data_IF_105143293718
#
_entry.id   IF_105143293718
#
_cell.length_a   1.000
_cell.length_b   1.000
_cell.length_c   1.000
_cell.angle_alpha   90.00
_cell.angle_beta   90.00
_cell.angle_gamma   90.00
#
_symmetry.space_group_name_H-M   'P 1'
#
loop_
_entity.id
_entity.type
_entity.pdbx_description
1 polymer ?
#
# COMPACT_ATOMS: atom_id res chain seq x y z
N UNK A 1 16.81 -13.16 24.19
CA UNK A 1 16.80 -13.58 22.01
C UNK A 1 16.07 -13.59 21.65
N UNK A 2 15.76 -12.86 20.60
CA UNK A 2 14.99 -13.37 19.69
C UNK A 2 15.52 -13.61 18.20
N UNK A 3 14.86 -14.71 17.42
CA UNK A 3 15.46 -15.27 16.24
C UNK A 3 15.65 -14.41 14.99
N UNK A 4 13.93 -13.98 15.28
CA UNK A 4 13.92 -12.59 13.91
C UNK A 4 12.78 -11.80 14.41
N UNK A 5 12.87 -10.99 13.79
CA UNK A 5 11.72 -9.38 13.84
C UNK A 5 10.65 -9.78 12.51
N UNK A 6 9.50 -9.85 12.89
CA UNK A 6 8.62 -9.45 11.55
C UNK A 6 7.58 -8.25 12.41
N UNK A 7 6.81 -7.53 11.70
CA UNK A 7 6.09 -6.57 12.44
C UNK A 7 6.57 -5.29 11.99
N UNK A 8 5.80 -4.52 12.72
CA UNK A 8 5.84 -2.90 12.81
C UNK A 8 4.98 -2.53 11.08
N UNK A 9 4.42 -1.19 11.57
CA UNK A 9 3.55 -0.49 10.37
C UNK A 9 3.94 0.95 10.48
N UNK A 10 4.91 1.37 11.47
CA UNK A 10 5.52 2.75 11.56
C UNK A 10 6.99 2.98 10.86
N UNK A 11 7.51 3.93 10.18
CA UNK A 11 8.43 4.23 9.49
C UNK A 11 9.21 4.43 10.52
N UNK A 12 9.45 4.93 11.32
CA UNK A 12 10.29 5.28 12.38
C UNK A 12 10.83 4.12 13.03
N UNK A 13 9.80 3.44 13.67
CA UNK A 13 10.02 2.30 14.20
C UNK A 13 11.03 1.01 13.60
N UNK A 14 10.67 0.91 11.68
CA UNK A 14 11.17 0.40 10.94
C UNK A 14 12.45 0.77 10.95
N UNK A 15 12.93 2.24 10.97
CA UNK A 15 14.42 2.69 10.89
C UNK A 15 15.30 2.21 12.16
N UNK A 16 14.25 1.97 13.18
CA UNK A 16 15.48 1.69 14.54
C UNK A 16 15.67 0.23 13.99
N UNK A 17 14.44 -0.68 14.41
CA UNK A 17 14.68 -1.92 14.16
C UNK A 17 15.83 -2.33 13.01
N UNK A 18 15.52 -1.63 11.90
CA UNK A 18 16.82 -1.88 10.80
C UNK A 18 18.67 -1.54 11.29
N UNK A 19 18.58 -0.37 12.39
CA UNK A 19 19.48 -0.25 13.14
C UNK A 19 19.90 -1.28 13.92
N UNK A 20 19.08 -1.82 14.58
CA UNK A 20 19.54 -3.18 15.46
C UNK A 20 19.75 -4.08 14.77
N UNK A 21 19.11 -4.69 13.89
CA UNK A 21 19.70 -5.70 12.75
C UNK A 21 20.94 -5.41 12.48
N UNK A 22 21.23 -3.87 11.91
CA UNK A 22 22.34 -3.93 11.55
C UNK A 22 23.62 -4.22 12.90
N UNK A 23 23.32 -4.08 14.18
CA UNK A 23 24.34 -3.99 15.16
C UNK A 23 24.24 -5.58 15.62
N UNK A 24 22.83 -6.36 15.85
CA UNK A 24 22.88 -7.10 16.47
C UNK A 24 22.99 -8.70 15.17
N UNK A 25 22.34 -8.67 13.97
CA UNK A 25 22.43 -9.43 12.79
C UNK A 25 21.17 -10.27 13.35
N UNK A 26 20.12 -9.91 13.16
CA UNK A 26 18.61 -10.78 13.16
C UNK A 26 17.87 -10.65 12.01
N UNK A 27 17.60 -11.57 11.52
CA UNK A 27 16.67 -11.82 10.56
C UNK A 27 14.96 -10.35 10.24
N UNK A 28 15.48 -9.30 9.94
CA UNK A 28 13.86 -8.56 9.95
C UNK A 28 13.24 -8.27 8.88
N UNK A 29 11.68 -8.46 8.76
CA UNK A 29 10.93 -8.58 7.92
C UNK A 29 9.92 -7.35 8.31
N UNK A 30 10.21 -6.39 7.80
CA UNK A 30 8.63 -5.12 8.07
C UNK A 30 7.89 -5.27 7.44
N UNK A 31 6.86 -5.45 8.04
CA UNK A 31 5.26 -5.55 7.24
C UNK A 31 4.96 -3.92 6.38
N UNK A 32 5.21 -3.60 7.63
CA UNK A 32 4.42 -1.61 6.42
C UNK A 32 5.77 -0.63 6.31
N UNK A 33 5.87 -0.41 5.87
CA UNK A 33 7.39 0.29 4.92
C UNK A 33 8.27 1.41 5.54
N UNK A 34 9.28 1.15 5.56
CA UNK A 34 10.13 2.48 5.97
C UNK A 34 10.66 3.44 4.85
N UNK A 35 10.49 4.52 4.90
CA UNK A 35 10.55 5.91 3.95
C UNK A 35 11.24 5.20 2.83
N UNK A 36 11.32 5.90 1.45
CA UNK A 36 12.04 5.41 0.34
C UNK A 36 13.70 5.46 0.17
N UNK A 37 14.26 6.36 1.52
CA UNK A 37 15.55 6.68 1.62
C UNK A 37 16.31 5.52 2.12
N UNK A 38 15.34 4.67 3.18
CA UNK A 38 15.77 3.40 3.67
C UNK A 38 16.35 2.34 2.56
N UNK A 39 15.79 2.51 1.36
CA UNK A 39 16.55 1.33 0.27
C UNK A 39 17.55 1.88 -0.49
N UNK A 40 17.91 3.22 -0.13
CA UNK A 40 19.23 3.86 -0.74
C UNK A 40 20.52 2.33 -0.37
N UNK A 41 21.12 2.21 -1.18
CA UNK A 41 22.37 1.24 -1.31
C UNK A 41 22.97 1.27 0.33
N UNK A 42 22.86 0.65 1.14
CA UNK A 42 24.35 0.16 2.62
C UNK A 42 23.44 1.24 3.44
N UNK A 43 21.86 1.17 3.04
CA UNK A 43 21.25 2.00 4.25
C UNK A 43 20.35 0.75 5.01
N UNK A 44 19.60 -0.69 4.16
CA UNK A 44 19.34 -1.49 4.98
C UNK A 44 20.37 -2.68 5.38
N UNK A 45 19.91 -2.76 6.50
CA UNK A 45 20.80 -4.47 6.81
C UNK A 45 20.26 -5.49 5.61
N UNK A 46 21.95 -5.93 5.99
CA UNK A 46 21.51 -7.42 4.99
C UNK A 46 20.61 -8.24 5.21
N UNK A 47 20.06 -8.33 6.41
CA UNK A 47 18.71 -9.50 6.90
C UNK A 47 17.83 -8.54 6.95
N UNK A 48 17.52 -7.46 6.48
CA UNK A 48 16.24 -6.69 6.57
C UNK A 48 15.65 -6.81 4.80
N UNK A 49 14.48 -7.60 5.31
CA UNK A 49 13.75 -7.96 3.49
C UNK A 49 12.08 -7.35 3.81
N UNK A 50 12.16 -6.48 3.27
CA UNK A 50 10.25 -5.61 3.36
C UNK A 50 9.80 -6.72 2.71
N UNK A 51 8.17 -6.75 3.52
CA UNK A 51 7.35 -8.06 2.77
C UNK A 51 6.37 -6.75 2.35
N UNK A 52 6.32 -5.17 2.79
CA UNK A 52 5.25 -4.14 2.34
C UNK A 52 6.37 -3.24 1.24
N UNK A 53 5.46 -2.43 0.56
CA UNK A 53 6.25 -1.50 -0.65
C UNK A 53 6.80 0.28 0.41
N UNK A 54 7.51 0.57 -0.35
CA UNK A 54 7.60 2.34 -0.13
C UNK A 54 6.07 3.17 -0.19
N UNK A 55 6.08 4.00 0.81
CA UNK A 55 5.01 5.07 0.47
C UNK A 55 4.86 5.96 -1.12
N UNK A 56 6.51 5.82 -1.57
CA UNK A 56 6.25 6.45 -2.79
C UNK A 56 5.53 5.05 -4.09
N UNK A 57 5.67 4.01 -3.72
CA UNK A 57 5.44 3.42 -4.84
C UNK A 57 3.69 3.52 -4.41
N UNK A 58 3.02 3.60 -3.00
CA UNK A 58 2.22 3.80 -3.21
C UNK A 58 1.36 5.31 -3.69
N UNK A 59 1.78 6.17 -3.81
CA UNK A 59 1.90 7.41 -4.74
C UNK A 59 2.32 7.11 -6.17
N UNK A 60 2.95 6.46 -6.33
CA UNK A 60 3.18 6.31 -7.81
C UNK A 60 2.10 5.49 -8.57
N UNK A 61 1.45 4.38 -8.04
CA UNK A 61 0.74 3.46 -8.38
C UNK A 61 -0.90 4.01 -8.35
N UNK A 62 -1.34 5.06 -6.91
CA UNK A 62 -2.59 6.18 -6.98
C UNK A 62 -2.67 6.82 -8.45
N UNK A 63 -1.54 7.61 -8.49
CA UNK A 63 -1.32 8.64 -9.61
C UNK A 63 -1.95 7.82 -11.19
N UNK A 64 -0.57 6.89 -11.37
CA UNK A 64 -0.67 6.19 -12.65
C UNK A 64 -2.09 5.27 -12.61
N UNK A 65 -3.02 4.54 -11.77
CA UNK A 65 -4.49 4.37 -11.68
C UNK A 65 -5.25 5.50 -11.98
N UNK A 66 -5.00 6.75 -11.14
CA UNK A 66 -6.39 7.96 -11.69
C UNK A 66 -5.59 8.26 -13.14
N UNK A 67 -4.33 8.49 -13.63
CA UNK A 67 -4.20 8.70 -15.17
C UNK A 67 -4.40 7.81 -16.15
N UNK A 68 -3.96 6.61 -15.80
CA UNK A 68 -4.18 5.64 -17.16
C UNK A 68 -5.55 4.88 -16.91
N UNK A 69 -6.25 4.57 -16.21
CA UNK A 69 -7.07 3.69 -15.83
C UNK A 69 -8.42 4.25 -15.49
N UNK A 70 -8.89 5.39 -14.95
CA UNK A 70 -9.49 6.37 -15.03
C UNK A 70 -9.66 7.89 -15.63
N UNK A 71 -8.75 8.09 -16.76
CA UNK A 71 -8.60 9.20 -17.56
C UNK A 71 -8.44 10.23 -16.63
N UNK A 72 -7.92 10.89 -15.50
CA UNK A 72 -8.10 11.49 -14.51
C UNK A 72 -6.52 12.61 -14.83
N UNK A 73 -6.45 13.50 -15.49
CA UNK A 73 -5.05 14.06 -15.38
C UNK A 73 -4.82 15.05 -14.45
N UNK A 74 -5.53 16.02 -14.06
CA UNK A 74 -5.69 17.11 -13.37
C UNK A 74 -5.60 17.13 -11.68
N UNK A 75 -4.50 16.67 -11.19
CA UNK A 75 -4.72 16.43 -10.06
C UNK A 75 -4.73 17.62 -9.14
N UNK A 76 -5.37 17.33 -7.98
CA UNK A 76 -5.03 18.33 -6.43
C UNK A 76 -4.22 17.04 -5.74
N UNK A 77 -3.58 17.16 -4.99
CA UNK A 77 -2.90 16.19 -4.05
C UNK A 77 -2.68 17.58 -2.60
N UNK A 78 -3.35 16.41 -1.64
CA UNK A 78 -3.25 16.37 -0.19
C UNK A 78 -2.20 15.86 0.69
N UNK A 79 -1.16 16.18 0.98
CA UNK A 79 -0.23 15.10 1.99
C UNK A 79 -0.88 15.27 3.28
N UNK A 80 0.27 14.64 3.98
CA UNK A 80 0.79 14.29 5.14
C UNK A 80 2.08 15.21 5.62
N UNK A 81 2.39 15.81 6.83
CA UNK A 81 3.51 16.49 6.71
C UNK A 81 4.74 15.60 7.84
N UNK A 82 4.78 14.54 6.83
CA UNK A 82 5.54 13.64 7.69
C UNK A 82 6.39 12.95 6.40
N UNK A 83 6.97 11.80 6.82
CA UNK A 83 8.19 10.63 5.72
C UNK A 83 6.94 10.27 4.47
N UNK A 84 5.72 9.89 5.50
CA UNK A 84 4.86 9.10 4.68
C UNK A 84 3.65 9.78 3.88
N UNK A 85 3.90 11.11 4.21
CA UNK A 85 2.99 11.81 3.25
C UNK A 85 3.98 12.54 1.91
N UNK A 86 5.22 12.80 2.15
CA UNK A 86 6.17 13.19 1.32
C UNK A 86 6.78 12.37 0.30
N UNK A 87 6.93 10.66 1.06
CA UNK A 87 7.08 9.87 -0.50
C UNK A 87 6.39 9.58 -1.22
N UNK A 88 4.62 9.45 -1.03
CA UNK A 88 3.02 9.53 -1.80
C UNK A 88 3.75 10.33 -2.49
N UNK A 89 3.98 11.70 -1.84
CA UNK A 89 3.91 12.81 -2.88
C UNK A 89 4.84 12.72 -4.35
N UNK A 90 6.01 12.06 -3.61
CA UNK A 90 7.05 12.08 -4.82
C UNK A 90 6.50 11.18 -5.91
N UNK A 91 6.19 10.00 -5.45
CA UNK A 91 4.92 8.84 -6.39
C UNK A 91 4.30 9.59 -6.78
N UNK A 92 3.80 10.43 -6.46
CA UNK A 92 2.55 10.88 -7.38
C UNK A 92 3.42 12.05 -8.52
N UNK A 93 3.77 13.08 -7.81
CA UNK A 93 4.58 13.51 -9.03
C UNK A 93 6.10 13.07 -10.12
N UNK A 94 6.05 11.93 -9.76
CA UNK A 94 7.46 10.94 -10.77
C UNK A 94 5.96 9.91 -11.65
N UNK A 95 5.13 9.67 -11.28
CA UNK A 95 3.87 9.50 -12.14
C UNK A 95 3.11 9.94 -12.81
N UNK A 96 2.74 11.31 -12.11
CA UNK A 96 2.03 12.46 -13.13
C UNK A 96 2.85 12.75 -14.11
N UNK A 97 4.11 13.35 -13.98
CA UNK A 97 5.14 13.27 -14.90
C UNK A 97 5.54 12.70 -16.03
N UNK A 98 5.41 11.35 -16.12
CA UNK A 98 5.63 10.41 -16.93
C UNK A 98 4.63 9.92 -17.38
N UNK A 99 3.11 9.97 -17.28
CA UNK A 99 1.95 9.37 -17.28
C UNK A 99 1.28 10.48 -18.27
N UNK A 100 1.80 12.27 -18.48
CA UNK A 100 1.40 13.06 -18.94
C UNK A 100 0.29 13.75 -17.85
N UNK A 101 0.03 13.66 -16.72
CA UNK A 101 -1.30 14.19 -15.67
C UNK A 101 0.06 15.64 -15.01
N UNK A 102 -1.42 16.86 -14.12
CA UNK A 102 -0.50 17.97 -14.54
C UNK A 102 -1.13 18.00 -12.77
N UNK A 103 -0.60 18.21 -11.64
CA UNK A 103 -0.45 18.74 -10.11
C UNK A 103 -0.99 19.89 -10.46
N UNK A 104 -2.58 20.36 -9.97
CA UNK A 104 -3.18 21.94 -10.43
C UNK A 104 -2.74 22.28 -9.02
N UNK A 105 -2.92 21.74 -8.19
CA UNK A 105 -3.34 22.21 -5.95
C UNK A 105 -2.46 21.26 -5.46
N UNK A 106 -1.69 21.95 -4.35
CA UNK A 106 -1.29 21.16 -3.09
C UNK A 106 -1.35 21.63 -1.80
N UNK A 107 -1.87 21.00 -1.06
CA UNK A 107 -1.45 21.22 0.60
C UNK A 107 -1.12 20.16 1.33
N UNK A 108 -0.86 20.44 2.21
CA UNK A 108 -0.11 19.86 3.29
C UNK A 108 -0.68 19.54 4.75
N UNK A 109 -1.15 18.49 5.67
CA UNK A 109 -1.48 18.60 7.10
C UNK A 109 -1.05 17.73 7.48
N UNK A 110 -1.19 17.90 9.26
CA UNK A 110 -0.67 17.11 10.26
C UNK A 110 -1.26 16.22 10.32
N UNK A 111 -0.68 14.58 10.68
CA UNK A 111 -1.26 13.85 11.26
C UNK A 111 -2.35 13.92 12.34
N UNK A 112 -3.50 13.54 12.67
CA UNK A 112 -4.40 13.72 13.63
C UNK A 112 -5.40 15.11 13.22
N UNK A 113 -5.61 15.31 12.19
CA UNK A 113 -6.11 16.51 11.47
C UNK A 113 -7.46 16.36 11.25
N UNK A 114 -8.79 16.70 12.03
CA UNK A 114 -10.25 16.62 11.95
C UNK A 114 -10.79 17.14 11.13
N UNK A 115 -10.49 18.75 10.97
CA UNK A 115 -11.07 19.25 10.09
C UNK A 115 -10.20 19.79 8.67
N UNK A 116 -10.90 19.52 8.03
CA UNK A 116 -10.32 19.57 6.19
C UNK A 116 -10.95 20.91 5.44
N UNK A 117 -12.33 21.23 6.07
CA UNK A 117 -13.22 22.37 5.55
C UNK A 117 -12.00 23.63 4.97
N UNK A 118 -10.86 24.01 5.21
CA UNK A 118 -10.31 24.49 4.60
C UNK A 118 -9.67 24.66 3.50
N UNK A 119 -9.33 23.18 3.49
CA UNK A 119 -8.60 22.23 2.25
C UNK A 119 -9.82 22.15 1.63
N UNK A 120 -10.71 21.62 1.28
CA UNK A 120 -11.57 21.20 0.59
C UNK A 120 -12.37 22.14 -0.12
N UNK A 121 -12.17 23.46 0.52
CA UNK A 121 -12.43 24.69 -0.35
C UNK A 121 -12.02 25.00 -1.43
N UNK A 122 -10.25 24.95 -0.90
CA UNK A 122 -9.30 25.07 -2.03
C UNK A 122 -9.31 24.21 -2.83
N UNK A 123 -10.00 22.97 -3.00
CA UNK A 123 -9.96 21.74 -3.99
C UNK A 123 -11.02 22.12 -4.81
N UNK A 124 -12.01 22.61 -4.29
CA UNK A 124 -13.60 22.56 -4.99
C UNK A 124 -13.32 23.92 -5.82
N UNK A 125 -12.48 24.72 -5.31
CA UNK A 125 -12.47 26.23 -6.26
C UNK A 125 -11.51 25.91 -7.36
N UNK A 126 -10.42 24.83 -7.22
CA UNK A 126 -9.32 24.28 -8.14
C UNK A 126 -10.12 23.70 -9.38
N UNK A 127 -11.14 22.79 -8.77
CA UNK A 127 -11.82 21.94 -9.82
C UNK A 127 -10.85 20.77 -10.50
N UNK A 128 -9.99 19.73 -9.98
CA UNK A 128 -9.83 19.01 -10.48
C UNK A 128 -9.96 17.95 -11.21
N UNK A 129 -9.74 16.98 -12.01
CA UNK A 129 -10.43 16.00 -12.37
C UNK A 129 -10.27 15.17 -11.08
N UNK A 130 -9.67 14.89 -10.21
CA UNK A 130 -9.30 14.01 -9.37
C UNK A 130 -8.34 14.57 -7.95
N UNK A 131 -9.08 14.30 -6.63
CA UNK A 131 -8.31 14.84 -5.70
C UNK A 131 -7.84 13.69 -5.08
N UNK A 132 -6.15 13.45 -5.30
CA UNK A 132 -5.94 12.26 -3.99
C UNK A 132 -5.46 13.03 -3.14
N UNK A 133 -5.70 12.01 -1.98
CA UNK A 133 -5.11 12.38 -0.90
C UNK A 133 -4.38 11.17 -0.25
N UNK A 134 -3.24 11.40 0.96
CA UNK A 134 -2.31 10.83 1.48
C UNK A 134 -2.95 9.87 3.13
N UNK A 135 -3.88 10.88 3.57
CA UNK A 135 -4.42 10.57 4.60
C UNK A 135 -4.46 8.99 5.38
N UNK A 136 -4.55 8.89 6.31
CA UNK A 136 -4.76 7.05 6.47
C UNK A 136 -5.69 6.97 7.87
N UNK A 137 -6.16 6.11 8.22
CA UNK A 137 -7.18 5.76 9.53
C UNK A 137 -8.00 6.67 9.76
N UNK A 138 -8.24 7.44 11.24
CA UNK A 138 -9.35 8.14 11.33
C UNK A 138 -8.94 9.53 10.85
N UNK A 139 -8.23 9.86 10.32
CA UNK A 139 -7.68 11.06 9.27
C UNK A 139 -8.32 10.89 8.00
N UNK A 140 -8.30 9.59 7.51
CA UNK A 140 -8.55 9.65 6.18
C UNK A 140 -10.43 9.22 6.32
N UNK A 141 -10.89 8.92 7.35
CA UNK A 141 -12.39 8.57 7.55
C UNK A 141 -12.95 10.14 7.81
N UNK A 142 -12.36 10.90 8.38
CA UNK A 142 -12.67 12.07 8.52
C UNK A 142 -12.54 13.20 7.42
N UNK A 143 -11.91 12.60 6.53
CA UNK A 143 -11.52 13.96 5.30
C UNK A 143 -12.22 13.44 4.07
N UNK A 144 -12.87 12.10 4.04
CA UNK A 144 -13.23 11.23 3.07
C UNK A 144 -14.70 11.47 3.51
N UNK A 145 -15.62 11.37 4.78
CA UNK A 145 -17.09 11.94 4.89
C UNK A 145 -17.40 13.03 4.49
N UNK A 146 -15.79 14.09 5.05
CA UNK A 146 -16.26 15.91 4.76
C UNK A 146 -16.24 15.78 3.06
N UNK A 147 -15.39 15.07 2.47
CA UNK A 147 -16.02 15.40 0.84
C UNK A 147 -17.04 14.92 0.28
N UNK A 148 -17.73 13.94 1.25
CA UNK A 148 -19.24 13.80 0.93
C UNK A 148 -20.08 14.39 1.27
N UNK A 149 -20.17 15.32 2.32
CA UNK A 149 -20.85 16.37 2.87
C UNK A 149 -20.60 17.41 2.13
N UNK A 150 -19.64 18.07 1.75
CA UNK A 150 -18.92 18.66 0.90
C UNK A 150 -19.96 19.16 -0.26
N UNK A 151 -20.34 17.71 -1.32
CA UNK A 151 -20.80 16.76 -2.28
C UNK A 151 -19.66 16.97 -3.44
N UNK A 152 -18.09 16.73 -3.05
CA UNK A 152 -17.29 17.09 -3.82
C UNK A 152 -17.13 15.35 -4.34
N UNK A 153 -17.47 14.49 -4.49
CA UNK A 153 -17.85 13.24 -4.69
C UNK A 153 -18.48 13.52 -6.40
N UNK A 154 -19.74 14.39 -6.24
CA UNK A 154 -20.36 14.61 -7.44
C UNK A 154 -19.53 15.42 -8.24
N UNK A 155 -18.31 16.12 -8.06
CA UNK A 155 -17.69 17.26 -9.12
C UNK A 155 -16.46 16.45 -9.49
N UNK A 156 -15.74 15.93 -8.54
CA UNK A 156 -14.62 15.28 -8.75
C UNK A 156 -14.54 13.65 -8.62
N UNK A 157 -13.68 13.14 -8.82
CA UNK A 157 -12.92 11.77 -8.06
C UNK A 157 -12.31 11.95 -7.09
N UNK A 158 -12.98 11.54 -6.16
CA UNK A 158 -12.40 11.49 -4.80
C UNK A 158 -11.47 10.30 -4.59
N UNK A 159 -10.12 10.03 -4.36
CA UNK A 159 -9.02 9.13 -4.71
C UNK A 159 -8.08 9.18 -3.25
N UNK A 160 -7.87 8.22 -2.32
CA UNK A 160 -7.43 8.25 -1.03
C UNK A 160 -6.32 7.23 -1.54
N UNK A 161 -4.71 7.47 -1.35
CA UNK A 161 -3.83 7.01 -2.06
C UNK A 161 -3.82 5.43 -1.45
N UNK A 162 -3.94 5.02 -0.05
CA UNK A 162 -4.38 3.22 0.26
C UNK A 162 -5.72 3.49 1.18
N UNK A 163 -6.20 2.38 0.80
CA UNK A 163 -7.14 2.32 1.60
C UNK A 163 -7.34 1.07 2.44
N UNK A 164 -8.27 1.02 3.04
CA UNK A 164 -8.11 -0.57 4.11
C UNK A 164 -9.99 -1.29 4.38
N UNK A 165 -9.94 -2.29 4.59
CA UNK A 165 -11.52 -2.51 5.18
C UNK A 165 -11.60 -1.75 6.49
N UNK A 166 -11.05 -1.24 7.09
CA UNK A 166 -11.13 -0.44 8.08
C UNK A 166 -11.37 0.76 8.02
N UNK A 167 -10.92 1.84 6.83
CA UNK A 167 -11.16 3.05 6.36
C UNK A 167 -12.71 3.03 5.92
N UNK A 168 -13.21 2.09 5.08
CA UNK A 168 -14.11 1.87 4.33
C UNK A 168 -15.32 1.13 4.94
N UNK A 169 -15.28 0.33 6.25
CA UNK A 169 -15.86 0.45 7.61
C UNK A 169 -16.30 1.46 8.49
N UNK A 170 -15.25 2.57 7.93
CA UNK A 170 -15.85 3.59 9.20
C UNK A 170 -16.39 4.71 8.68
N UNK A 171 -16.71 4.53 7.11
CA UNK A 171 -17.87 5.45 6.80
C UNK A 171 -19.14 4.89 5.95
N UNK A 172 -20.23 5.98 6.13
CA UNK A 172 -21.44 5.33 5.54
C UNK A 172 -21.11 5.04 3.87
N UNK A 173 -22.00 4.46 3.96
CA UNK A 173 -22.32 2.99 2.75
C UNK A 173 -22.19 4.58 1.45
N UNK A 174 -23.16 5.33 1.66
CA UNK A 174 -23.45 6.59 1.03
C UNK A 174 -22.01 7.47 0.42
N UNK A 175 -21.14 7.50 1.35
CA UNK A 175 -19.90 8.32 1.53
C UNK A 175 -18.89 7.86 0.98
N UNK A 176 -19.02 6.20 1.19
CA UNK A 176 -17.93 5.12 0.73
C UNK A 176 -18.37 4.74 -0.71
N UNK A 177 -19.12 5.08 -1.71
CA UNK A 177 -19.73 4.88 -2.57
C UNK A 177 -19.19 6.06 -3.85
N UNK A 178 -18.17 5.54 -4.62
CA UNK A 178 -17.72 5.60 -6.07
C UNK A 178 -16.01 6.07 -5.13
N UNK A 179 -15.34 6.29 -3.74
CA UNK A 179 -14.28 6.19 -3.96
C UNK A 179 -13.43 5.66 -4.46
N UNK A 180 -12.36 5.57 -4.83
CA UNK A 180 -11.29 5.17 -5.26
C UNK A 180 -10.24 5.16 -4.37
N UNK A 181 -9.34 3.76 -4.66
CA UNK A 181 -8.14 3.87 -3.41
C UNK A 181 -7.24 3.00 -4.30
N UNK A 182 -6.04 2.50 -3.86
CA UNK A 182 -4.95 1.54 -3.88
C UNK A 182 -4.89 0.80 -2.39
N UNK A 183 -5.08 -0.45 -2.54
CA UNK A 183 -4.45 -1.24 -1.29
C UNK A 183 -4.14 -2.53 -1.64
N UNK A 184 -3.56 -3.33 -1.13
CA UNK A 184 -2.51 -4.08 -1.21
C UNK A 184 -2.78 -5.54 -1.32
N UNK A 185 -4.24 -5.67 -0.87
CA UNK A 185 -4.70 -6.66 -1.11
C UNK A 185 -6.42 -6.56 -0.60
N UNK A 186 -7.35 -7.54 -1.13
CA UNK A 186 -8.65 -7.93 -1.26
C UNK A 186 -9.11 -9.01 -1.19
N UNK A 187 -9.91 -9.38 -0.29
CA UNK A 187 -10.35 -10.93 0.16
C UNK A 187 -11.34 -11.16 -1.56
N UNK A 188 -12.18 -10.37 -1.86
CA UNK A 188 -12.84 -11.02 -2.97
C UNK A 188 -12.70 -10.58 -4.27
N UNK A 189 -11.87 -12.05 -5.00
CA UNK A 189 -11.11 -11.76 -6.55
C UNK A 189 -12.07 -11.97 -7.96
N UNK A 190 -12.98 -11.85 -7.12
CA UNK A 190 -14.17 -12.32 -8.48
C UNK A 190 -13.71 -11.38 -9.46
N UNK A 191 -13.57 -12.70 -10.92
CA UNK A 191 -13.01 -11.62 -12.06
C UNK A 191 -11.72 -11.43 -12.35
N UNK A 192 -10.66 -12.10 -11.06
CA UNK A 192 -9.24 -11.87 -11.65
C UNK A 192 -8.90 -12.72 -11.89
N UNK A 193 -7.81 -12.48 -13.48
CA UNK A 193 -7.11 -14.00 -14.47
C UNK A 193 -6.88 -14.51 -13.79
N UNK A 194 -5.96 -14.87 -12.63
CA UNK A 194 -5.16 -15.52 -12.30
C UNK A 194 -5.42 -16.30 -11.54
N UNK A 195 -5.81 -17.74 -11.65
CA UNK A 195 -6.43 -18.59 -10.97
C UNK A 195 -5.87 -19.48 -10.34
N UNK A 196 -4.23 -19.64 -10.13
CA UNK A 196 -3.73 -19.95 -9.03
C UNK A 196 -3.40 -18.88 -7.76
N UNK A 197 -3.50 -17.59 -8.61
CA UNK A 197 -3.65 -16.41 -7.12
C UNK A 197 -5.02 -16.11 -6.56
N UNK A 198 -5.75 -16.22 -7.41
CA UNK A 198 -7.17 -16.33 -6.73
C UNK A 198 -7.65 -17.53 -5.50
N UNK A 199 -7.18 -18.70 -6.09
CA UNK A 199 -7.32 -19.74 -5.41
C UNK A 199 -6.50 -19.70 -3.89
N UNK A 200 -5.68 -19.08 -4.12
CA UNK A 200 -4.48 -18.95 -2.62
C UNK A 200 -5.19 -18.24 -1.68
N UNK A 201 -5.16 -16.89 -2.45
CA UNK A 201 -6.40 -15.70 -1.94
C UNK A 201 -7.30 -16.29 -0.84
N UNK A 202 -8.57 -17.05 -1.55
CA UNK A 202 -9.80 -17.80 -1.62
C UNK A 202 -9.68 -18.60 -0.10
N UNK A 203 -8.58 -19.50 -0.10
CA UNK A 203 -8.00 -20.33 1.00
C UNK A 203 -7.49 -19.66 2.16
N UNK A 204 -6.42 -18.51 1.81
CA UNK A 204 -6.04 -17.70 2.84
C UNK A 204 -7.48 -16.97 3.59
N UNK A 205 -8.18 -16.43 2.63
CA UNK A 205 -9.01 -15.38 3.00
C UNK A 205 -9.96 -16.14 3.75
N UNK A 206 -10.64 -17.54 3.47
CA UNK A 206 -11.16 -18.62 4.52
C UNK A 206 -10.94 -18.79 5.39
N UNK A 207 -9.85 -19.31 5.56
CA UNK A 207 -8.88 -19.57 6.88
C UNK A 207 -8.98 -18.44 8.18
N UNK A 208 -8.39 -17.49 7.63
CA UNK A 208 -8.86 -15.60 8.32
C UNK A 208 -10.58 -15.62 8.78
N UNK A 209 -11.17 -15.67 7.76
CA UNK A 209 -12.75 -15.32 7.90
C UNK A 209 -12.73 -16.78 9.41
N UNK A 210 -12.38 -17.49 9.29
CA UNK A 210 -13.32 -19.07 9.95
C UNK A 210 -12.11 -18.81 11.47
N UNK A 211 -11.45 -18.45 11.67
CA UNK A 211 -10.74 -17.90 13.02
C UNK A 211 -11.15 -16.31 13.63
N UNK A 212 -10.96 -15.52 12.90
CA UNK A 212 -11.58 -14.27 12.91
C UNK A 212 -12.81 -13.73 12.91
N UNK A 213 -13.51 -14.28 12.31
CA UNK A 213 -15.14 -13.79 11.57
C UNK A 213 -14.92 -12.63 10.68
N UNK A 214 -14.08 -11.83 10.21
CA UNK A 214 -13.83 -11.29 9.40
C UNK A 214 -13.09 -11.35 8.45
N UNK A 215 -13.23 -10.78 7.19
CA UNK A 215 -12.13 -10.83 6.03
C UNK A 215 -10.70 -10.10 6.69
N UNK A 216 -9.62 -10.86 5.52
CA UNK A 216 -8.02 -10.02 5.81
C UNK A 216 -8.17 -8.92 5.68
N UNK A 217 -7.78 -7.86 5.85
CA UNK A 217 -7.14 -7.07 5.29
C UNK A 217 -5.70 -6.71 4.83
N UNK A 218 -5.43 -5.56 3.99
CA UNK A 218 -4.21 -5.13 3.34
C UNK A 218 -2.77 -5.42 4.35
N UNK A 219 -3.10 -5.03 5.31
CA UNK A 219 -1.88 -5.38 6.27
C UNK A 219 -1.71 -6.52 7.05
N UNK A 220 -2.64 -7.22 7.84
CA UNK A 220 -2.48 -8.55 7.81
C UNK A 220 -2.49 -9.30 7.06
N UNK A 221 -2.62 -9.60 5.43
CA UNK A 221 -2.18 -10.09 4.71
C UNK A 221 -0.80 -9.91 4.37
N UNK A 222 -0.18 -8.44 4.33
CA UNK A 222 1.39 -7.87 4.42
C UNK A 222 2.08 -8.97 5.37
N UNK A 223 1.74 -8.84 6.97
CA UNK A 223 1.91 -9.43 7.76
C UNK A 223 1.81 -11.20 7.65
N UNK A 224 0.87 -11.70 7.21
CA UNK A 224 0.90 -13.10 6.57
C UNK A 224 2.14 -13.64 5.56
N UNK A 225 2.04 -12.76 4.76
CA UNK A 225 3.59 -13.23 3.54
C UNK A 225 4.70 -12.78 4.49
N UNK A 226 5.03 -11.37 4.86
CA UNK A 226 6.26 -11.59 5.74
C UNK A 226 6.47 -12.90 6.37
N UNK A 227 5.78 -13.57 7.23
CA UNK A 227 5.83 -14.60 8.54
C UNK A 227 5.84 -15.84 7.61
N UNK A 228 5.43 -15.93 6.37
CA UNK A 228 5.18 -17.09 5.44
C UNK A 228 7.25 -17.04 4.54
N UNK A 229 6.91 -15.91 4.32
CA UNK A 229 8.59 -15.81 3.54
C UNK A 229 9.85 -15.89 4.16
N UNK A 230 9.84 -15.56 5.84
CA UNK A 230 10.58 -15.51 6.38
C UNK A 230 10.90 -17.54 7.66
N UNK A 231 9.61 -18.12 6.95
CA UNK A 231 9.94 -19.41 7.30
C UNK A 231 10.11 -20.15 6.20
N UNK A 232 9.40 -19.96 4.99
CA UNK A 232 10.49 -20.54 3.96
C UNK A 232 11.79 -20.50 3.90
N UNK A 233 12.45 -19.40 4.58
CA UNK A 233 13.92 -19.13 4.00
C UNK A 233 14.68 -19.77 5.39
N UNK A 234 13.62 -19.75 6.38
CA UNK A 234 14.79 -20.76 7.62
C UNK A 234 14.52 -22.35 7.14
N UNK A 235 13.44 -22.86 6.29
CA UNK A 235 13.46 -24.55 5.76
C UNK A 235 14.28 -24.41 4.62
N UNK A 236 14.49 -23.87 3.74
CA UNK A 236 15.68 -23.82 2.72
C UNK A 236 17.11 -23.46 3.59
N UNK A 237 17.02 -22.52 3.75
CA UNK A 237 18.36 -22.59 4.44
C UNK A 237 18.69 -23.62 5.41
N UNK A 238 17.87 -24.63 6.39
CA UNK A 238 17.95 -25.37 7.27
C UNK A 238 18.55 -24.97 8.00
N UNK A 239 18.29 -23.68 9.08
CA UNK A 239 19.18 -22.51 10.01
C UNK A 239 18.33 -21.74 10.37
N UNK A 240 18.69 -21.15 11.38
CA UNK A 240 18.15 -19.93 12.31
C UNK A 240 19.41 -18.69 11.93
N UNK A 241 20.47 -19.10 11.38
CA UNK A 241 21.61 -18.38 11.37
C UNK A 241 21.11 -17.18 10.48
N UNK A 242 21.44 -15.95 10.80
CA UNK A 242 21.10 -14.78 9.94
C UNK A 242 21.75 -14.80 8.51
N UNK A 243 22.84 -14.98 8.08
CA UNK A 243 23.45 -14.89 6.98
C UNK A 243 23.35 -15.98 6.19
N UNK A 244 22.42 -17.12 6.93
CA UNK A 244 22.40 -18.58 6.03
C UNK A 244 20.94 -18.10 5.03
N UNK A 245 19.88 -17.62 5.90
CA UNK A 245 18.08 -16.87 6.01
C UNK A 245 18.53 -16.21 4.54
N UNK A 246 19.17 -15.21 4.53
CA UNK A 246 20.06 -14.18 3.82
C UNK A 246 20.53 -14.81 2.71
N UNK A 247 21.24 -15.47 2.48
CA UNK A 247 21.68 -16.51 1.37
C UNK A 247 20.35 -17.27 0.56
N UNK A 248 19.99 -17.84 1.46
CA UNK A 248 18.23 -18.46 1.10
C UNK A 248 17.24 -17.89 0.24
N UNK A 249 17.52 -16.54 0.54
CA UNK A 249 16.55 -15.47 -0.11
C UNK A 249 17.30 -14.76 -1.45
N UNK A 250 18.30 -14.80 -1.06
CA UNK A 250 19.35 -13.66 -2.23
C UNK A 250 19.46 -14.61 -3.74
N UNK A 251 19.76 -16.53 -3.22
CA UNK A 251 20.15 -17.02 -3.93
C UNK A 251 18.88 -17.98 -4.89
N UNK A 252 17.14 -17.78 -4.32
CA UNK A 252 16.32 -18.25 -4.66
C UNK A 252 15.31 -16.71 -4.44
N UNK A 253 15.36 -15.75 -5.23
CA UNK A 253 14.95 -14.65 -4.52
C UNK A 253 13.23 -14.39 -5.41
N UNK A 254 12.50 -15.84 -6.23
CA UNK A 254 11.15 -15.74 -6.60
C UNK A 254 10.18 -16.35 -5.43
N UNK A 255 8.98 -15.85 -5.53
CA UNK A 255 8.56 -16.35 -4.54
C UNK A 255 7.18 -16.40 -4.89
N UNK A 256 5.73 -17.18 -4.37
CA UNK A 256 4.51 -17.14 -4.06
C UNK A 256 3.91 -16.74 -3.17
N UNK A 257 2.94 -16.31 -3.00
CA UNK A 257 2.40 -15.27 -1.56
C UNK A 257 0.94 -15.44 -2.25
N UNK A 258 0.43 -15.21 -1.14
CA UNK A 258 -1.28 -15.04 -1.54
C UNK A 258 -2.19 -14.25 -2.28
N UNK A 259 -0.95 -13.39 -2.34
CA UNK A 259 -1.32 -12.46 -3.37
C UNK A 259 -0.39 -12.33 -5.15
N UNK A 260 -0.63 -13.69 -5.17
CA UNK A 260 0.52 -14.41 -6.57
C UNK A 260 2.31 -14.15 -6.28
N UNK A 261 2.88 -14.05 -7.07
CA UNK A 261 3.96 -14.05 -7.50
C UNK A 261 5.17 -12.66 -6.95
N UNK A 262 5.90 -13.09 -7.01
CA UNK A 262 6.66 -12.48 -6.54
C UNK A 262 8.53 -12.31 -6.44
N UNK A 263 9.00 -11.45 -6.37
CA UNK A 263 10.41 -11.40 -6.31
C UNK A 263 11.05 -10.67 -5.46
N UNK A 264 12.24 -10.68 -4.80
CA UNK A 264 13.02 -10.07 -4.19
C UNK A 264 14.41 -9.39 -5.12
N UNK A 265 14.33 -8.01 -5.22
CA UNK A 265 15.65 -7.08 -5.23
C UNK A 265 16.84 -7.12 -5.08
N UNK A 266 17.72 -6.77 -5.62
CA UNK A 266 18.94 -6.05 -4.57
C UNK A 266 18.75 -5.62 -3.63
N UNK A 267 18.06 -4.57 -3.58
CA UNK A 267 17.49 -3.42 -2.43
C UNK A 267 17.15 -4.05 -1.17
N UNK A 268 16.51 -5.67 -1.27
CA UNK A 268 15.13 -6.26 -0.35
C UNK A 268 14.18 -5.84 -0.36
N UNK A 269 13.51 -5.08 -1.46
CA UNK A 269 12.36 -4.81 -1.73
C UNK A 269 11.48 -5.86 -2.25
N UNK A 270 10.17 -5.95 -2.39
CA UNK A 270 9.62 -7.34 -2.86
C UNK A 270 8.71 -6.65 -3.91
N UNK A 271 8.93 -6.75 -5.38
CA UNK A 271 8.38 -7.08 -6.67
C UNK A 271 7.11 -8.03 -6.56
N UNK A 272 6.07 -7.40 -6.79
CA UNK A 272 4.87 -8.39 -6.88
C UNK A 272 4.44 -8.33 -8.14
N UNK A 273 3.62 -9.03 -8.42
CA UNK A 273 2.97 -9.26 -10.07
C UNK A 273 1.68 -8.76 -10.24
N UNK A 274 1.57 -8.70 -8.40
CA UNK A 274 0.06 -7.90 -7.99
C UNK A 274 0.55 -6.52 -7.24
N UNK A 275 1.00 -5.99 -7.25
CA UNK A 275 1.52 -4.90 -6.48
C UNK A 275 0.03 -4.28 -5.63
N UNK A 276 -0.28 -3.41 -6.29
CA UNK A 276 -1.72 -2.98 -5.61
C UNK A 276 -2.58 -2.91 -6.31
N UNK A 277 -4.06 -2.94 -5.74
CA UNK A 277 -5.57 -3.31 -6.24
C UNK A 277 -5.90 -1.84 -6.43
N UNK A 278 -6.25 -1.48 -7.28
CA UNK A 278 -7.31 -0.37 -7.52
C UNK A 278 -8.68 -0.80 -7.48
N UNK A 279 -9.20 -0.10 -6.11
CA UNK A 279 -10.50 -0.36 -5.63
C UNK A 279 -11.72 0.67 -5.84
N UNK A 280 -12.62 1.12 -5.86
CA UNK A 280 -13.65 1.44 -5.64
C UNK A 280 -14.68 0.78 -4.76
N UNK A 281 -15.09 2.02 -3.77
CA UNK A 281 -16.07 2.03 -2.99
C UNK A 281 -17.43 1.44 -3.58
N UNK A 282 -18.03 0.45 -2.77
CA UNK A 282 -19.48 0.44 -3.00
C UNK A 282 -20.42 0.89 -2.37
N UNK A 283 -20.98 1.44 -2.72
CA UNK A 283 -23.01 2.17 -2.10
C UNK A 283 -23.97 1.28 -1.51
N UNK A 284 -24.91 1.62 -0.95
CA UNK A 284 -25.66 1.15 -0.63
C UNK A 284 -26.41 0.01 -1.24
N UNK A 285 -26.49 0.24 -2.36
CA UNK A 285 -26.94 -0.66 -3.55
C UNK A 285 -26.53 -2.05 -4.26
N UNK A 286 -24.91 -1.51 -3.90
CA UNK A 286 -24.34 -2.61 -4.82
C UNK A 286 -23.77 -3.78 -3.64
N UNK A 287 -24.14 -3.18 -2.21
CA UNK A 287 -23.03 -4.05 -1.64
C UNK A 287 -24.03 -5.44 -1.12
N UNK A 288 -23.44 -6.25 -1.26
CA UNK A 288 -24.45 -7.75 -1.00
C UNK A 288 -24.38 -8.47 0.56
N UNK A 289 -23.47 -7.96 1.09
CA UNK A 289 -23.18 -8.54 2.77
C UNK A 289 -21.97 -7.24 3.23
N UNK A 290 -22.01 -7.34 5.05
CA UNK A 290 -21.37 -6.71 5.37
C UNK A 290 -19.63 -5.92 5.05
N UNK A 291 -19.15 -6.98 4.47
CA UNK A 291 -17.61 -6.64 4.17
C UNK A 291 -17.71 -6.95 2.75
N UNK A 292 -18.58 -6.69 1.36
CA UNK A 292 -18.81 -6.59 0.71
C UNK A 292 -18.35 -4.98 0.33
N UNK A 293 -17.39 -4.12 0.21
CA UNK A 293 -16.91 -2.72 1.03
C UNK A 293 -16.46 -2.36 -0.73
N UNK A 294 -15.84 -3.35 -1.52
CA UNK A 294 -15.12 -2.45 -2.64
C UNK A 294 -15.54 -3.40 -4.00
N UNK A 295 -15.33 -2.70 -4.96
CA UNK A 295 -14.96 -3.53 -6.20
C UNK A 295 -13.58 -3.52 -7.03
N UNK A 296 -12.99 -4.48 -7.50
CA UNK A 296 -11.26 -4.71 -8.07
C UNK A 296 -11.74 -3.70 -9.44
N UNK A 297 -11.12 -2.69 -9.32
CA UNK A 297 -11.31 -2.41 -10.99
C UNK A 297 -9.87 -2.49 -12.12
N UNK A 298 -9.18 -2.70 -11.44
CA UNK A 298 -7.99 -2.64 -11.76
C UNK A 298 -6.66 -3.70 -10.99
N UNK A 299 -5.32 -3.95 -11.88
CA UNK A 299 -4.21 -4.28 -10.49
C UNK A 299 -2.64 -3.66 -11.25
N UNK A 300 -2.25 -3.12 -10.76
CA UNK A 300 -0.86 -2.45 -11.19
C UNK A 300 -0.08 -3.62 -10.14
N UNK A 301 1.66 -3.97 -10.95
CA UNK A 301 2.28 -4.39 -10.09
C UNK A 301 3.57 -4.35 -11.42
N UNK A 302 4.67 -5.57 -11.31
CA UNK A 302 5.91 -5.39 -11.68
C UNK A 302 6.34 -4.52 -11.33
N UNK A 303 7.80 -4.73 -12.01
CA UNK A 303 9.10 -3.68 -11.46
C UNK A 303 9.06 -2.30 -11.80
N UNK A 304 8.22 -2.13 -12.87
CA UNK A 304 7.37 -0.23 -13.36
C UNK A 304 6.65 0.22 -12.14
N UNK A 305 6.49 -0.42 -11.01
CA UNK A 305 5.56 0.55 -9.93
C UNK A 305 6.62 0.79 -9.13
N UNK A 306 7.75 0.44 -8.80
CA UNK A 306 8.99 0.41 -8.13
C UNK A 306 10.19 1.51 -8.35
N UNK A 307 10.76 2.50 -7.65
CA UNK A 307 11.85 2.95 -7.84
C UNK A 307 12.65 2.45 -8.74
N UNK A 308 13.27 2.90 -9.78
CA UNK A 308 14.81 2.28 -9.95
C UNK A 308 15.64 2.09 -9.15
N UNK A 309 16.25 0.60 -9.60
CA UNK A 309 17.80 0.05 -8.79
C UNK A 309 18.56 1.41 -9.02
N UNK A 310 18.96 2.20 -10.21
CA UNK A 310 19.55 3.45 -10.09
C UNK A 310 19.44 4.19 -9.11
N UNK A 311 18.03 5.00 -9.58
CA UNK A 311 17.73 5.82 -8.87
C UNK A 311 18.53 5.30 -7.07
N UNK A 312 17.89 4.56 -5.99
CA UNK A 312 18.34 4.05 -5.24
C UNK A 312 20.20 3.79 -4.98
N UNK A 313 20.93 3.77 -5.92
CA UNK A 313 22.73 4.01 -5.96
C UNK A 313 22.87 2.35 -5.78
N UNK A 314 22.34 1.78 -7.07
CA UNK A 314 22.77 0.08 -7.12
C UNK A 314 23.03 0.27 -8.56
#
# INVERSE_FOLDING_TARGET
>A
KVDAVVGQTWAAVSLAINELCKRDSFPYFPVNVAPLDSFKKGTLADCTFAAGYTPWTVGYMAASAAINDLGKKKIYFLGRSDSWGWDIQAGVETAAKEYGGTIIGRDEVSQGTSDFSTVLAKVKAAKPDVFISAQFGGDAIALLKQCYDMGLNKEMTIFNSFVTNVVAKGLPAEARDGIYGMTYFYYDMTGFKDQETVKLAAEYSKRFIDKYGTPPDAYATIAYIATQQLFQAVETARSFEPKAIQKAITDNPDFMSVKGPGKWRKDHEPVYEYAGFLVRGKGPKEQTHEWDLFEVVSVQGGEKVFPTLKSLGY
#
